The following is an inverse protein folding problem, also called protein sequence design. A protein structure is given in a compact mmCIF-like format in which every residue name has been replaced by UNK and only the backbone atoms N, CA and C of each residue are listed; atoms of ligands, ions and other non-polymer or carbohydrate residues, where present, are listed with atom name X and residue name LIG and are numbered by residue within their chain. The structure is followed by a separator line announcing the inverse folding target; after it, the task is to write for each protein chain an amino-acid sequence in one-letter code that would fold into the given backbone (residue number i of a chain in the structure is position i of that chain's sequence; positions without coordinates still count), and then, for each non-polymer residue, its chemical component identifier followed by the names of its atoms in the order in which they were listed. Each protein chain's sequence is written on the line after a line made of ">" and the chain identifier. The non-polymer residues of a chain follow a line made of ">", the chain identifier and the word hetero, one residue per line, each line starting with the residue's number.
data_IF_766244893367
#
_entry.id   IF_766244893367
#
_cell.length_a   1.000
_cell.length_b   1.000
_cell.length_c   1.000
_cell.angle_alpha   90.00
_cell.angle_beta   90.00
_cell.angle_gamma   90.00
#
_symmetry.space_group_name_H-M   'P 1'
#
loop_
_entity.id
_entity.type
_entity.pdbx_description
1 polymer ?
#
# COMPACT_ATOMS: atom_id res chain seq x y z
N UNK A 1 52.17 -9.89 -3.01
CA UNK A 1 51.37 -9.86 -4.43
C UNK A 1 50.03 -10.32 -4.21
N UNK A 2 49.26 -11.06 -2.95
CA UNK A 2 48.38 -11.66 -2.70
C UNK A 2 46.85 -11.19 -2.29
N UNK A 3 47.29 -9.93 -1.96
CA UNK A 3 46.65 -8.54 -1.27
C UNK A 3 45.49 -8.03 -2.49
N UNK A 4 45.62 -8.27 -3.36
CA UNK A 4 44.67 -7.59 -4.27
C UNK A 4 43.18 -8.31 -4.89
N UNK A 5 42.82 -9.69 -4.68
CA UNK A 5 42.00 -10.61 -4.90
C UNK A 5 41.14 -10.28 -3.55
N UNK A 6 41.66 -10.30 -2.72
CA UNK A 6 40.90 -10.14 -1.04
C UNK A 6 40.00 -8.70 -0.99
N UNK A 7 40.67 -7.87 -1.55
CA UNK A 7 40.77 -6.14 -1.40
C UNK A 7 39.14 -6.40 -1.94
N UNK A 8 39.60 -6.93 -3.15
CA UNK A 8 38.45 -6.91 -4.68
C UNK A 8 36.84 -7.75 -3.68
N UNK A 9 37.11 -8.88 -3.26
CA UNK A 9 36.32 -9.65 -2.85
C UNK A 9 35.36 -8.90 -1.50
N UNK A 10 36.53 -8.13 -0.48
CA UNK A 10 35.65 -7.56 0.56
C UNK A 10 34.86 -6.47 0.07
N UNK A 11 35.77 -5.81 -1.26
CA UNK A 11 34.68 -4.85 -1.73
C UNK A 11 33.38 -5.06 -2.57
N UNK A 12 33.49 -5.78 -3.19
CA UNK A 12 32.59 -6.49 -3.89
C UNK A 12 31.26 -7.16 -3.11
N UNK A 13 31.38 -7.61 -1.51
CA UNK A 13 30.66 -8.01 -0.27
C UNK A 13 30.24 -6.90 0.34
N UNK A 14 31.11 -5.68 0.26
CA UNK A 14 29.98 -4.82 0.96
C UNK A 14 29.36 -3.75 0.07
N UNK A 15 29.48 -3.74 -1.12
CA UNK A 15 28.52 -3.35 -2.49
C UNK A 15 27.65 -4.14 -2.94
N UNK A 16 27.67 -5.52 -2.35
CA UNK A 16 26.20 -6.45 -2.85
C UNK A 16 25.48 -6.20 -1.19
N UNK A 17 25.81 -5.25 -0.13
CA UNK A 17 24.94 -5.02 0.97
C UNK A 17 24.34 -3.47 0.78
N UNK A 18 24.34 -2.81 0.03
CA UNK A 18 24.30 -1.35 -0.38
C UNK A 18 23.36 -1.26 -1.28
N UNK A 19 22.50 -2.05 -1.76
CA UNK A 19 21.37 -2.57 -2.64
C UNK A 19 20.34 -1.63 -2.47
N UNK A 20 19.94 -0.49 -2.84
CA UNK A 20 18.63 0.19 -2.66
C UNK A 20 17.13 0.18 -3.39
N UNK A 21 16.45 -0.64 -3.15
CA UNK A 21 15.24 -0.91 -4.13
C UNK A 21 14.84 0.32 -4.63
N UNK A 22 13.90 0.38 -5.68
CA UNK A 22 12.64 1.46 -5.74
C UNK A 22 11.56 0.31 -5.47
N UNK A 23 11.02 1.11 -4.65
CA UNK A 23 9.81 -0.13 -4.10
C UNK A 23 8.31 0.71 -4.50
N UNK A 24 7.45 0.46 -5.44
CA UNK A 24 6.08 0.76 -5.22
C UNK A 24 5.14 -0.17 -4.18
N UNK A 25 4.40 0.86 -3.41
CA UNK A 25 3.45 0.20 -2.99
C UNK A 25 2.07 0.71 -3.09
N UNK A 26 0.98 -0.27 -3.40
CA UNK A 26 -0.22 0.35 -3.74
C UNK A 26 -1.22 -0.15 -2.63
N UNK A 27 -2.38 0.93 -1.78
CA UNK A 27 -2.55 0.42 -0.33
C UNK A 27 -3.84 0.97 -1.30
N UNK A 28 -4.90 0.71 -1.85
CA UNK A 28 -5.67 1.64 -2.69
C UNK A 28 -6.94 1.62 -1.72
N UNK A 29 -6.96 0.73 -0.68
CA UNK A 29 -8.47 0.82 -0.01
C UNK A 29 -8.73 2.13 0.61
N UNK A 30 -9.51 2.91 0.80
CA UNK A 30 -9.64 4.23 1.50
C UNK A 30 -10.23 3.29 3.15
N UNK A 31 -9.51 2.60 3.59
CA UNK A 31 -9.79 2.38 5.04
C UNK A 31 -8.41 2.49 5.63
N UNK A 32 -8.34 3.04 6.91
CA UNK A 32 -6.73 3.83 7.39
C UNK A 32 -6.23 2.73 8.25
N UNK A 33 -6.93 2.18 8.41
CA UNK A 33 -6.28 0.76 9.24
C UNK A 33 -5.41 -0.26 8.65
N UNK A 34 -5.96 -0.06 7.26
CA UNK A 34 -5.23 -1.11 6.18
C UNK A 34 -3.67 -0.47 5.97
N UNK A 35 -3.76 1.01 5.81
CA UNK A 35 -2.62 1.54 5.87
C UNK A 35 -1.72 1.67 6.92
N UNK A 36 -2.17 2.05 8.33
CA UNK A 36 -1.76 1.95 9.28
C UNK A 36 -0.62 0.32 9.62
N UNK A 37 -1.57 -0.62 9.53
CA UNK A 37 -1.00 -2.29 9.28
C UNK A 37 0.15 -2.16 8.92
N UNK A 38 0.47 -1.74 7.49
CA UNK A 38 1.79 -1.66 6.81
C UNK A 38 2.15 -0.86 6.65
N UNK A 39 2.41 0.45 7.29
CA UNK A 39 2.93 1.51 7.16
C UNK A 39 4.63 1.32 7.92
N UNK A 40 4.74 0.95 9.13
CA UNK A 40 5.86 0.54 9.34
C UNK A 40 6.75 -0.45 8.31
N UNK A 41 6.27 -1.11 8.35
CA UNK A 41 6.98 -1.99 7.03
C UNK A 41 7.88 -0.87 6.02
N UNK A 42 6.91 -0.19 5.32
CA UNK A 42 7.74 0.75 4.08
C UNK A 42 8.18 1.83 4.92
N UNK A 43 8.18 2.37 5.72
CA UNK A 43 8.92 3.27 6.36
C UNK A 43 10.16 2.96 7.31
N UNK A 44 10.32 1.62 7.48
CA UNK A 44 11.50 0.57 7.60
C UNK A 44 12.00 0.55 6.53
N UNK A 45 11.95 0.50 5.41
CA UNK A 45 12.42 -0.43 4.22
C UNK A 45 13.45 1.64 3.75
N UNK A 46 12.17 2.09 3.74
CA UNK A 46 13.00 4.14 3.49
C UNK A 46 14.10 4.04 4.44
N UNK A 47 13.98 4.01 5.55
CA UNK A 47 15.15 4.33 6.26
C UNK A 47 16.00 3.64 6.41
N UNK A 48 15.88 2.36 6.03
CA UNK A 48 17.50 0.93 5.37
C UNK A 48 17.40 2.14 4.07
N UNK A 49 17.28 2.66 3.74
CA UNK A 49 17.90 3.21 2.33
C UNK A 49 17.22 3.09 0.85
N UNK A 50 16.07 2.53 1.38
CA UNK A 50 15.40 2.08 -0.25
C UNK A 50 14.37 3.29 -0.54
N UNK A 51 14.25 3.72 -1.87
CA UNK A 51 12.90 4.50 -2.23
C UNK A 51 12.38 4.25 -2.54
N UNK A 52 10.76 4.55 -1.28
CA UNK A 52 9.59 3.88 -1.38
C UNK A 52 8.43 4.75 -2.28
N UNK A 53 7.69 4.54 -2.65
CA UNK A 53 6.57 5.32 -3.51
C UNK A 53 5.11 4.54 -3.12
N UNK A 54 4.55 4.68 -1.90
CA UNK A 54 3.31 4.72 -1.33
C UNK A 54 1.88 5.13 -2.41
N UNK A 55 1.43 4.77 -2.67
CA UNK A 55 -0.14 4.83 -3.65
C UNK A 55 -1.25 4.64 -2.62
N UNK A 56 -1.66 5.63 -1.92
CA UNK A 56 -2.95 5.65 -0.77
C UNK A 56 -3.65 6.68 -0.45
N UNK A 57 -4.78 6.76 0.21
CA UNK A 57 -5.54 7.68 1.03
C UNK A 57 -5.35 8.48 1.83
N UNK A 58 -3.91 8.01 2.51
CA UNK A 58 -3.75 8.61 3.95
C UNK A 58 -2.54 8.92 4.42
N UNK A 59 -1.73 9.72 2.78
CA UNK A 59 -0.23 10.41 2.90
C UNK A 59 0.43 10.61 4.43
N UNK A 60 1.36 10.19 4.78
CA UNK A 60 2.47 10.30 6.21
C UNK A 60 2.75 12.07 5.79
N UNK A 61 2.00 12.68 7.04
CA UNK A 61 2.75 13.87 7.00
C UNK A 61 4.82 14.29 7.36
N UNK A 62 4.66 12.97 7.97
CA UNK A 62 6.01 13.12 8.49
C UNK A 62 6.96 11.89 7.87
N UNK A 63 6.67 11.76 6.83
CA UNK A 63 7.06 10.85 5.69
C UNK A 63 8.77 10.32 6.14
N UNK A 64 9.62 9.71 5.93
CA UNK A 64 10.69 9.25 5.87
C UNK A 64 11.27 10.20 4.46
N UNK A 65 12.54 10.98 4.25
CA UNK A 65 13.12 11.57 3.21
C UNK A 65 13.08 10.48 1.82
N UNK A 66 13.40 9.32 2.16
CA UNK A 66 13.23 8.48 1.15
C UNK A 66 11.66 7.82 0.83
N UNK A 67 10.84 8.64 1.35
CA UNK A 67 9.81 7.62 1.41
C UNK A 67 8.50 9.30 0.43
N UNK A 68 7.67 8.72 -0.73
CA UNK A 68 7.00 9.61 -1.23
C UNK A 68 6.04 9.12 -0.93
N UNK A 69 4.19 10.12 -1.35
CA UNK A 69 3.27 9.54 -1.10
C UNK A 69 2.18 10.12 -2.59
N UNK A 70 1.47 9.00 -3.25
CA UNK A 70 0.61 9.28 -4.18
C UNK A 70 -0.61 9.50 -3.71
N UNK A 71 -1.28 11.08 -3.56
CA UNK A 71 -2.51 10.70 -2.57
C UNK A 71 -3.75 10.10 -3.61
N UNK A 72 -4.46 9.42 -3.49
CA UNK A 72 -5.44 8.78 -3.89
C UNK A 72 -7.03 9.51 -3.31
N UNK A 73 -6.70 10.46 -1.91
CA UNK A 73 -8.20 10.75 -1.80
C UNK A 73 -8.03 12.39 -2.27
N UNK A 74 -8.62 12.87 -3.20
CA UNK A 74 -8.51 14.20 -3.78
C UNK A 74 -10.01 14.99 -3.40
N UNK A 75 -10.73 14.15 -2.96
CA UNK A 75 -12.07 14.55 -2.55
C UNK A 75 -12.52 14.48 -1.36
N UNK A 76 -11.89 14.18 0.04
CA UNK A 76 -11.81 13.70 1.23
C UNK A 76 -13.09 13.09 1.49
N UNK A 77 -13.64 12.51 0.49
CA UNK A 77 -14.96 11.94 0.97
C UNK A 77 -15.11 10.52 0.78
N UNK A 78 -13.59 10.08 0.94
CA UNK A 78 -13.16 8.25 1.29
C UNK A 78 -13.47 8.00 2.66
N UNK A 79 -14.79 8.08 2.78
CA UNK A 79 -15.33 7.24 4.09
C UNK A 79 -15.37 5.91 4.14
N UNK A 80 -14.99 4.73 3.89
CA UNK A 80 -15.41 3.46 3.86
C UNK A 80 -16.25 2.99 5.12
N UNK A 81 -17.57 3.44 4.79
CA UNK A 81 -18.85 2.97 5.82
C UNK A 81 -18.07 1.41 6.64
N UNK A 82 -17.80 1.45 7.61
CA UNK A 82 -17.24 0.13 8.34
C UNK A 82 -18.45 0.20 9.98
N UNK A 83 -19.24 -0.69 9.52
CA UNK A 83 -19.71 -1.31 10.82
C UNK A 83 -18.85 -1.02 11.86
N UNK A 84 -19.00 -0.49 12.96
CA UNK A 84 -18.66 -0.18 13.91
C UNK A 84 -18.10 -1.56 15.02
N UNK A 85 -16.77 -1.62 15.66
CA UNK A 85 -16.44 -2.95 16.81
C UNK A 85 -17.62 -3.43 17.50
N UNK A 86 -18.29 -2.12 18.36
CA UNK A 86 -19.18 -2.02 19.17
C UNK A 86 -20.34 -3.04 18.79
N UNK A 87 -20.99 -2.68 17.36
CA UNK A 87 -22.00 -4.03 17.02
C UNK A 87 -21.76 -5.21 16.91
N UNK A 88 -20.37 -5.55 16.22
CA UNK A 88 -20.14 -6.91 16.66
C UNK A 88 -19.91 -7.29 18.07
N UNK A 89 -19.95 -7.11 19.12
CA UNK A 89 -19.71 -6.71 20.48
C UNK A 89 -21.40 -7.44 20.84
N UNK A 90 -21.99 -6.90 20.29
CA UNK A 90 -23.62 -6.57 20.95
C UNK A 90 -24.75 -7.39 20.28
N UNK A 91 -24.27 -7.74 18.59
CA UNK A 91 -24.99 -8.44 17.28
C UNK A 91 -24.97 -9.81 18.48
N UNK A 92 -26.37 -10.52 17.92
CA UNK A 92 -26.49 -11.87 18.17
C UNK A 92 -25.63 -13.05 17.20
N UNK A 93 -24.60 -13.44 17.58
CA UNK A 93 -23.85 -14.58 16.83
C UNK A 93 -24.75 -15.42 15.74
N UNK A 94 -26.11 -15.39 16.48
CA UNK A 94 -26.96 -16.57 15.42
C UNK A 94 -27.41 -15.85 14.12
N UNK A 95 -27.22 -14.74 13.88
CA UNK A 95 -27.47 -14.35 12.78
C UNK A 95 -26.39 -13.20 12.30
N UNK A 96 -25.26 -13.38 12.99
CA UNK A 96 -23.93 -12.80 12.24
C UNK A 96 -23.46 -13.46 10.76
N UNK A 97 -23.80 -14.67 10.90
CA UNK A 97 -23.34 -15.10 9.63
C UNK A 97 -24.04 -14.86 8.22
N UNK A 98 -25.33 -14.61 8.65
CA UNK A 98 -26.74 -14.10 7.72
C UNK A 98 -26.08 -12.57 7.48
N UNK A 99 -25.85 -11.72 8.48
CA UNK A 99 -25.71 -10.91 8.59
C UNK A 99 -24.20 -9.93 7.24
N UNK A 100 -23.36 -11.36 7.61
CA UNK A 100 -21.97 -10.84 7.01
C UNK A 100 -22.03 -11.49 5.66
N UNK A 101 -23.04 -12.19 5.34
CA UNK A 101 -23.64 -13.35 3.84
C UNK A 101 -23.92 -11.69 3.51
N UNK A 102 -25.09 -11.23 3.37
CA UNK A 102 -26.08 -10.29 3.08
C UNK A 102 -24.76 -8.79 2.89
N UNK A 103 -24.08 -8.52 3.68
CA UNK A 103 -23.04 -7.07 3.51
C UNK A 103 -22.05 -7.62 2.58
N UNK A 104 -21.47 -8.68 2.33
CA UNK A 104 -20.66 -9.24 1.55
C UNK A 104 -21.29 -9.10 0.15
N UNK A 105 -22.52 -9.82 0.04
CA UNK A 105 -23.22 -9.73 -1.62
C UNK A 105 -23.92 -8.33 -2.08
N UNK A 106 -24.19 -7.31 -1.02
CA UNK A 106 -24.95 -6.23 -1.29
C UNK A 106 -24.37 -4.99 -0.94
N UNK A 107 -22.80 -5.22 -0.53
CA UNK A 107 -22.35 -3.84 0.00
C UNK A 107 -20.70 -3.80 -0.31
N UNK A 108 -20.32 -4.93 -0.67
CA UNK A 108 -18.88 -5.57 -1.13
C UNK A 108 -18.40 -5.19 -2.48
N UNK A 109 -19.64 -5.40 -3.57
CA UNK A 109 -19.23 -5.14 -5.09
C UNK A 109 -19.05 -3.69 -5.17
N UNK A 110 -20.30 -2.97 -4.73
CA UNK A 110 -20.08 -1.50 -5.15
C UNK A 110 -18.68 -0.56 -4.09
N UNK A 111 -18.29 -0.92 -3.06
CA UNK A 111 -17.44 -0.66 -2.40
C UNK A 111 -15.79 -0.93 -3.09
N UNK A 112 -15.65 -2.13 -3.60
CA UNK A 112 -14.47 -2.64 -4.50
C UNK A 112 -14.77 -2.02 -5.91
N UNK A 113 -16.09 -1.51 -6.57
CA UNK A 113 -15.98 -1.06 -7.75
C UNK A 113 -15.25 0.43 -7.58
N UNK A 114 -15.88 1.00 -6.80
CA UNK A 114 -16.02 2.46 -6.82
C UNK A 114 -14.19 2.59 -6.05
N UNK A 115 -13.19 1.56 -4.87
CA UNK A 115 -12.28 1.98 -5.06
C UNK A 115 -11.46 1.56 -6.16
N UNK A 116 -11.68 0.66 -6.98
CA UNK A 116 -11.18 0.26 -8.39
C UNK A 116 -11.04 1.55 -9.35
N UNK A 117 -12.59 2.04 -9.53
CA UNK A 117 -12.99 3.25 -10.17
C UNK A 117 -12.03 4.40 -10.00
N UNK A 118 -11.81 4.72 -8.51
CA UNK A 118 -10.84 5.75 -8.52
C UNK A 118 -9.71 5.44 -8.65
N UNK A 119 -8.54 4.29 -8.30
CA UNK A 119 -7.20 3.89 -9.06
C UNK A 119 -7.04 4.12 -10.26
N UNK A 120 -8.17 3.85 -11.16
CA UNK A 120 -7.83 3.97 -12.74
C UNK A 120 -7.91 5.33 -13.18
N UNK A 121 -9.06 5.87 -12.40
CA UNK A 121 -9.30 7.45 -13.08
C UNK A 121 -8.83 7.96 -11.96
N UNK A 122 -8.46 8.22 -11.03
CA UNK A 122 -7.39 8.65 -10.07
C UNK A 122 -6.10 9.95 -10.93
N UNK A 123 -6.13 11.41 -10.93
CA UNK A 123 -5.27 11.70 -11.55
C UNK A 123 -3.78 12.09 -10.98
N UNK A 124 -3.94 11.71 -9.90
CA UNK A 124 -2.78 11.68 -9.21
C UNK A 124 -1.75 10.30 -9.99
N UNK A 125 -2.85 9.33 -9.79
CA UNK A 125 -2.23 7.79 -9.80
C UNK A 125 -1.99 7.76 -11.81
N UNK A 126 -2.64 8.48 -12.45
CA UNK A 126 -2.63 8.22 -13.86
C UNK A 126 -0.85 9.40 -14.13
N UNK A 127 -1.27 10.26 -13.18
CA UNK A 127 0.06 11.13 -13.45
C UNK A 127 1.09 10.84 -13.12
N UNK A 128 1.14 9.69 -12.23
CA UNK A 128 2.42 9.28 -11.29
C UNK A 128 3.08 7.80 -12.63
N UNK A 129 1.90 7.19 -13.38
CA UNK A 129 1.98 5.99 -14.52
C UNK A 129 2.40 6.78 -15.84
N UNK A 130 2.02 8.03 -15.83
CA UNK A 130 2.16 8.50 -17.16
C UNK A 130 4.22 8.91 -17.26
N UNK A 131 4.69 8.68 -16.06
CA UNK A 131 6.02 9.09 -15.88
C UNK A 131 6.57 7.53 -16.05
N UNK A 132 6.43 6.71 -16.23
CA UNK A 132 6.91 5.61 -17.27
C UNK A 132 8.46 5.20 -16.25
N UNK A 133 8.36 5.42 -14.77
CA UNK A 133 8.98 5.05 -13.64
C UNK A 133 8.69 3.12 -13.61
N UNK A 134 10.20 2.81 -13.25
CA UNK A 134 10.06 1.27 -13.40
C UNK A 134 10.50 0.81 -11.81
N UNK A 135 9.90 -0.19 -11.43
CA UNK A 135 10.29 -0.28 -9.94
C UNK A 135 10.92 -1.88 -9.64
N UNK A 136 11.88 -1.92 -8.89
CA UNK A 136 12.41 -3.61 -9.07
C UNK A 136 11.54 -4.54 -7.93
N UNK A 137 10.40 -3.84 -7.14
CA UNK A 137 9.25 -4.17 -6.02
C UNK A 137 7.98 -3.62 -6.23
N UNK A 138 6.67 -4.26 -6.22
CA UNK A 138 5.64 -3.45 -6.05
C UNK A 138 4.94 -4.85 -4.76
N UNK A 139 4.82 -3.90 -3.90
CA UNK A 139 3.82 -4.56 -3.30
C UNK A 139 2.39 -3.95 -3.45
N UNK A 140 1.34 -4.68 -3.77
CA UNK A 140 -0.30 -4.84 -3.74
C UNK A 140 -1.10 -5.15 -2.43
N UNK A 141 -1.61 -4.34 -1.81
CA UNK A 141 -3.03 -4.92 -0.81
C UNK A 141 -3.66 -5.71 -1.68
N UNK A 142 -4.15 -6.79 -1.26
CA UNK A 142 -5.12 -7.64 -1.43
C UNK A 142 -6.14 -8.19 -0.31
N UNK A 143 -7.27 -7.13 -0.56
CA UNK A 143 -8.67 -7.43 0.55
C UNK A 143 -9.94 -7.79 0.20
N UNK A 144 -10.37 -6.27 -0.48
CA UNK A 144 -11.69 -6.45 -1.42
C UNK A 144 -11.45 -6.64 -2.82
N UNK A 145 -10.57 -6.06 -3.10
CA UNK A 145 -10.65 -6.36 -4.81
C UNK A 145 -8.57 -6.41 -5.80
N UNK A 146 -8.56 -6.45 -6.61
CA UNK A 146 -7.01 -6.79 -7.07
C UNK A 146 -7.21 -5.74 -8.40
N UNK A 147 -7.51 -4.67 -7.99
CA UNK A 147 -7.18 -3.58 -9.44
C UNK A 147 -6.14 -2.82 -8.99
N UNK A 148 -5.13 -3.37 -8.05
CA UNK A 148 -3.76 -2.91 -7.97
C UNK A 148 -3.04 -3.99 -8.69
N UNK A 149 -2.92 -4.99 -9.19
CA UNK A 149 -2.89 -6.24 -10.10
C UNK A 149 -3.19 -5.82 -11.66
N UNK A 150 -3.76 -5.33 -11.73
CA UNK A 150 -4.35 -4.77 -13.49
C UNK A 150 -3.54 -4.27 -14.25
#
# INVERSE_FOLDING_TARGET
>A
MASHPLLLLTILSCLHHAFALNILAIVSLPLQSHYMAVHPLFRELAAKGHSVTVMNNYPDKNAHKNMQFIDLDQDGNNVGYITPMDFYETFDSNYLHLYNFFRHFQLSPGSTKADCENFFTNENAKAHFDKGIKYDVIFVEMFMGECGLA
#
